data_IF_214245367758
#
_entry.id   IF_214245367758
#
_cell.length_a   1.000
_cell.length_b   1.000
_cell.length_c   1.000
_cell.angle_alpha   90.00
_cell.angle_beta   90.00
_cell.angle_gamma   90.00
#
_symmetry.space_group_name_H-M   'P 1'
#
loop_
_entity.id
_entity.type
_entity.pdbx_description
1 polymer ?
#
# COMPACT_ATOMS: atom_id res chain seq x y z
N UNK A 1 -6.42 -2.20 4.51
CA UNK A 1 -5.72 -1.18 5.05
C UNK A 1 -5.31 -1.94 6.52
N UNK A 2 -3.92 -1.65 7.32
CA UNK A 2 -4.17 -2.42 8.48
C UNK A 2 -3.48 -1.37 9.69
N UNK A 3 -4.10 -1.13 10.71
CA UNK A 3 -3.51 -0.19 11.74
C UNK A 3 -2.59 -1.39 12.51
N UNK A 4 -1.34 -0.22 12.47
CA UNK A 4 0.16 -1.29 13.57
C UNK A 4 0.53 -0.57 14.95
N UNK A 5 0.38 -1.47 15.69
CA UNK A 5 1.37 -0.47 16.87
C UNK A 5 2.95 -1.92 17.46
N UNK A 6 2.94 -1.18 18.52
CA UNK A 6 4.75 -2.00 19.07
C UNK A 6 3.80 -3.28 19.63
N UNK A 7 4.11 -4.87 19.10
CA UNK A 7 3.48 -5.88 19.86
C UNK A 7 3.51 -6.45 21.17
N UNK A 8 4.62 -5.31 21.61
CA UNK A 8 4.53 -5.82 23.27
C UNK A 8 4.13 -5.06 23.72
N UNK A 9 2.97 -3.99 23.75
CA UNK A 9 1.85 -2.87 24.39
C UNK A 9 0.96 -3.21 23.70
N UNK A 10 0.71 -3.40 22.60
CA UNK A 10 -0.41 -3.41 21.90
C UNK A 10 -1.72 -4.37 21.53
N UNK A 11 -2.12 -5.41 21.92
CA UNK A 11 -2.85 -6.22 20.91
C UNK A 11 -4.47 -6.06 20.55
N UNK A 12 -5.00 -5.14 21.23
CA UNK A 12 -6.15 -4.64 20.55
C UNK A 12 -6.45 -3.42 20.21
N UNK A 13 -7.44 -2.72 19.32
CA UNK A 13 -7.69 -1.17 18.96
C UNK A 13 -7.53 -0.27 20.00
N UNK A 14 -8.66 -0.74 20.67
CA UNK A 14 -9.21 -0.54 22.31
C UNK A 14 -7.39 0.50 23.06
N UNK A 15 -6.29 -0.46 22.93
CA UNK A 15 -5.06 -0.33 23.64
C UNK A 15 -4.42 1.00 23.12
N UNK A 16 -4.94 1.52 21.54
CA UNK A 16 -4.78 2.84 21.45
C UNK A 16 -5.35 3.61 21.92
N UNK A 17 -6.04 3.70 22.51
CA UNK A 17 -6.72 5.07 23.24
C UNK A 17 -5.45 5.77 23.79
N UNK A 18 -5.85 7.05 24.15
CA UNK A 18 -4.68 8.12 24.50
C UNK A 18 -3.21 8.25 23.43
N UNK A 19 -2.95 7.45 22.74
CA UNK A 19 -1.98 7.20 21.83
C UNK A 19 -1.49 8.35 21.09
N UNK A 20 -0.03 8.57 20.75
CA UNK A 20 0.09 9.11 19.77
C UNK A 20 0.33 8.47 18.37
N UNK A 21 0.06 9.05 17.39
CA UNK A 21 -0.28 8.19 16.24
C UNK A 21 0.66 9.09 14.96
N UNK A 22 1.29 8.20 14.20
CA UNK A 22 2.18 8.46 13.04
C UNK A 22 1.03 8.76 11.54
N UNK A 23 0.87 9.90 11.14
CA UNK A 23 0.91 9.78 9.25
C UNK A 23 1.82 9.95 8.59
N UNK A 24 1.41 9.26 7.61
CA UNK A 24 2.53 9.01 6.37
C UNK A 24 2.80 10.83 5.60
N UNK A 25 1.43 10.40 4.83
CA UNK A 25 1.61 12.07 3.60
C UNK A 25 -0.01 12.42 3.81
N UNK A 26 -0.11 14.25 3.77
CA UNK A 26 -1.65 14.48 4.01
C UNK A 26 -2.67 14.22 2.28
N UNK A 27 -2.18 13.27 1.78
CA UNK A 27 -2.81 12.91 0.58
C UNK A 27 -3.04 11.40 0.29
N UNK A 28 -2.73 11.32 1.25
CA UNK A 28 -2.80 9.55 1.44
C UNK A 28 -4.08 9.16 2.08
N UNK A 29 -4.66 8.12 1.22
CA UNK A 29 -5.64 7.58 1.39
C UNK A 29 -5.43 6.41 3.07
N UNK A 30 -4.50 5.95 2.68
CA UNK A 30 -4.71 4.84 3.82
C UNK A 30 -3.82 5.17 4.90
N UNK A 31 -2.89 6.19 4.69
CA UNK A 31 -1.75 6.55 5.78
C UNK A 31 -2.32 8.01 6.29
N UNK A 32 -3.66 8.33 6.01
CA UNK A 32 -3.80 9.97 6.96
C UNK A 32 -5.56 9.85 6.57
N UNK A 33 -6.42 10.20 5.31
CA UNK A 33 -7.62 9.86 5.14
C UNK A 33 -8.61 9.06 6.15
N UNK A 34 -8.17 7.60 5.78
CA UNK A 34 -8.86 6.57 6.65
C UNK A 34 -8.70 6.70 7.71
N UNK A 35 -6.95 6.82 8.56
CA UNK A 35 -6.89 6.71 9.91
C UNK A 35 -7.46 8.05 10.32
N UNK A 36 -7.42 9.35 9.85
CA UNK A 36 -7.76 9.97 10.36
C UNK A 36 -9.28 10.13 10.71
N UNK A 37 -9.97 9.77 9.90
CA UNK A 37 -11.68 9.14 10.38
C UNK A 37 -11.69 8.15 11.18
N UNK A 38 -10.70 6.99 10.82
CA UNK A 38 -10.72 6.22 12.24
C UNK A 38 -10.70 6.53 13.81
N UNK A 39 -9.52 7.50 13.35
CA UNK A 39 -9.42 8.41 14.90
C UNK A 39 -10.11 9.25 15.66
N UNK A 40 -10.61 9.83 14.43
CA UNK A 40 -12.19 10.79 15.37
C UNK A 40 -13.07 10.18 15.82
N UNK A 41 -13.40 9.25 15.16
CA UNK A 41 -14.47 8.41 15.89
C UNK A 41 -14.37 7.48 17.16
N UNK A 42 -13.30 7.48 17.78
CA UNK A 42 -13.06 7.14 19.06
C UNK A 42 -11.70 8.56 20.12
N UNK A 43 -11.83 9.55 19.36
CA UNK A 43 -11.78 10.88 19.63
C UNK A 43 -10.26 11.06 19.92
N UNK A 44 -9.99 10.36 19.43
CA UNK A 44 -8.00 10.46 19.02
C UNK A 44 -7.78 11.72 18.04
N UNK A 45 -6.48 12.36 19.02
CA UNK A 45 -6.33 13.69 17.84
C UNK A 45 -4.69 14.17 17.77
N UNK A 46 -3.96 12.87 18.60
CA UNK A 46 -2.51 13.63 18.49
C UNK A 46 -2.03 12.50 17.86
N UNK A 47 -1.50 13.60 16.58
CA UNK A 47 -1.00 12.87 15.57
C UNK A 47 0.03 13.28 15.00
N UNK A 48 0.95 13.25 14.11
CA UNK A 48 2.06 13.69 13.11
C UNK A 48 2.31 13.61 12.18
N UNK A 49 2.66 14.20 11.11
CA UNK A 49 3.07 13.62 9.60
C UNK A 49 5.04 12.96 9.74
N UNK A 50 4.72 12.50 9.05
CA UNK A 50 6.41 11.45 8.80
C UNK A 50 6.38 11.91 7.08
N UNK A 51 6.04 11.92 6.64
CA UNK A 51 6.39 11.80 5.26
C UNK A 51 5.75 10.60 3.93
N UNK A 52 6.25 9.28 4.79
CA UNK A 52 5.79 7.95 4.11
C UNK A 52 5.57 6.94 5.28
N UNK A 53 5.19 5.90 4.83
CA UNK A 53 4.69 4.33 5.32
C UNK A 53 5.93 3.89 6.46
N UNK A 54 7.24 3.77 5.84
CA UNK A 54 8.48 3.47 6.19
C UNK A 54 8.91 4.55 7.11
N UNK A 55 8.68 5.53 7.52
CA UNK A 55 8.93 6.22 8.18
C UNK A 55 8.36 6.23 9.82
N UNK A 56 6.73 6.25 9.58
CA UNK A 56 5.98 6.23 10.14
C UNK A 56 6.15 4.25 11.03
N UNK A 57 6.43 3.70 10.39
CA UNK A 57 6.95 2.43 10.79
C UNK A 57 8.33 2.75 11.78
N UNK A 58 8.99 3.69 11.47
CA UNK A 58 10.41 3.66 11.85
C UNK A 58 9.78 4.70 13.62
N UNK A 59 8.90 5.53 13.38
CA UNK A 59 8.78 6.47 14.75
C UNK A 59 7.99 5.38 15.76
N UNK A 60 7.44 4.13 15.23
CA UNK A 60 7.12 3.45 16.12
C UNK A 60 7.95 2.50 16.93
N UNK A 61 8.83 2.31 16.17
CA UNK A 61 9.86 1.41 16.76
C UNK A 61 10.94 2.60 17.43
N UNK A 62 10.86 3.56 17.30
CA UNK A 62 11.61 4.37 17.89
C UNK A 62 10.72 4.91 19.15
N UNK A 63 10.01 4.31 19.32
CA UNK A 63 8.49 4.62 20.77
C UNK A 63 8.32 6.65 20.68
N UNK A 64 8.75 7.01 19.49
CA UNK A 64 8.02 8.10 19.12
C UNK A 64 6.76 8.36 18.86
N UNK A 65 6.29 7.21 18.36
CA UNK A 65 4.67 7.45 18.17
C UNK A 65 4.13 5.97 18.47
N UNK A 66 2.83 5.47 19.01
CA UNK A 66 2.10 4.27 19.07
C UNK A 66 1.52 3.64 18.36
N UNK A 67 1.10 4.39 17.27
CA UNK A 67 0.06 3.70 15.92
C UNK A 67 0.18 4.17 14.85
N UNK A 68 0.56 3.67 13.66
CA UNK A 68 0.35 4.18 12.23
C UNK A 68 -0.82 3.26 11.41
N UNK A 69 -1.86 3.71 10.41
CA UNK A 69 -2.25 3.55 9.42
C UNK A 69 -1.65 3.23 8.31
N UNK A 70 -1.83 1.99 7.85
CA UNK A 70 -0.95 1.70 6.41
C UNK A 70 -1.28 0.93 5.88
N UNK A 71 -0.67 0.77 4.06
CA UNK A 71 -1.23 -0.01 3.00
C UNK A 71 -0.79 -1.04 3.60
N UNK A 72 -1.77 -2.19 3.64
CA UNK A 72 -2.02 -3.44 3.96
C UNK A 72 -0.70 -4.37 2.91
N UNK A 73 -0.62 -3.88 1.73
CA UNK A 73 0.44 -4.79 0.70
C UNK A 73 1.81 -4.44 0.92
N UNK A 74 1.99 -2.40 1.44
CA UNK A 74 3.00 -1.80 2.08
C UNK A 74 3.36 -2.82 3.28
N UNK A 75 2.65 -2.96 4.08
CA UNK A 75 3.37 -3.64 5.29
C UNK A 75 3.73 -5.33 4.79
N UNK A 76 3.10 -5.84 4.23
CA UNK A 76 3.37 -7.23 3.63
C UNK A 76 4.66 -7.04 3.46
N UNK A 77 5.01 -6.56 2.16
CA UNK A 77 6.25 -6.47 1.41
C UNK A 77 7.35 -5.74 2.87
N UNK A 78 6.87 -5.00 3.17
CA UNK A 78 7.65 -4.64 4.46
C UNK A 78 8.51 -5.81 5.35
N UNK A 79 7.46 -6.85 6.17
CA UNK A 79 7.08 -7.88 6.64
C UNK A 79 8.03 -8.69 5.96
N UNK A 80 7.88 -9.07 4.55
CA UNK A 80 8.92 -10.16 3.92
C UNK A 80 10.26 -9.65 4.25
N UNK A 81 10.39 -8.19 3.44
CA UNK A 81 11.88 -7.83 3.42
C UNK A 81 12.71 -8.10 4.77
N UNK A 82 11.98 -7.65 5.82
CA UNK A 82 12.33 -7.71 7.23
C UNK A 82 11.72 -8.46 8.28
N UNK A 83 11.94 -9.61 8.12
CA UNK A 83 11.12 -10.66 8.76
C UNK A 83 10.62 -10.41 10.89
N UNK A 84 12.41 -9.89 11.01
CA UNK A 84 12.15 -9.28 12.27
C UNK A 84 11.24 -8.02 12.36
N UNK A 85 10.51 -7.09 11.77
CA UNK A 85 9.87 -6.51 12.42
C UNK A 85 7.98 -7.49 12.76
N UNK A 86 8.07 -8.52 12.86
CA UNK A 86 6.54 -8.88 13.11
C UNK A 86 6.76 -9.53 14.70
N UNK A 87 8.28 -9.61 15.21
CA UNK A 87 8.03 -9.76 16.06
C UNK A 87 8.40 -8.14 17.34
N UNK A 88 8.47 -7.59 16.41
CA UNK A 88 7.94 -5.68 16.71
C UNK A 88 6.58 -5.00 16.91
N UNK A 89 6.23 -5.83 15.98
CA UNK A 89 5.12 -5.03 15.10
C UNK A 89 3.92 -5.89 15.48
N UNK A 90 2.93 -5.46 15.32
CA UNK A 90 1.38 -6.19 15.32
C UNK A 90 0.12 -5.07 14.84
N UNK A 91 -0.46 -6.09 14.55
CA UNK A 91 -1.93 -5.36 13.37
C UNK A 91 -3.12 -5.76 14.39
N UNK A 92 -3.28 -4.71 15.15
CA UNK A 92 -4.40 -4.28 16.33
C UNK A 92 -5.69 -4.19 15.52
N UNK A 93 -5.74 -4.29 14.44
CA UNK A 93 -7.40 -3.90 13.17
C UNK A 93 -6.69 -3.72 11.79
N UNK A 94 -7.59 -4.07 10.87
CA UNK A 94 -7.69 -3.88 9.65
C UNK A 94 -8.75 -3.32 9.20
N UNK A 95 -8.82 -2.17 8.74
CA UNK A 95 -9.91 -1.35 7.97
C UNK A 95 -10.81 -1.66 6.33
N UNK A 96 -11.07 -2.70 6.50
CA UNK A 96 -11.72 -2.96 5.06
C UNK A 96 -10.67 -3.34 3.94
N UNK A 97 -10.87 -4.14 2.92
CA UNK A 97 -10.37 -3.79 1.59
C UNK A 97 -10.13 -2.65 1.01
N UNK A 98 -9.23 -1.64 0.37
CA UNK A 98 -9.79 -0.40 0.01
C UNK A 98 -10.09 -1.18 -1.35
N UNK A 99 -10.08 -0.24 -2.53
CA UNK A 99 -10.59 -0.27 -3.67
C UNK A 99 -9.25 0.11 -4.17
N UNK A 100 -9.10 -0.91 -5.48
CA UNK A 100 -7.59 -1.15 -6.40
C UNK A 100 -7.69 0.82 -6.33
N UNK A 101 -6.73 1.30 -6.76
CA UNK A 101 -6.05 2.57 -6.67
C UNK A 101 -7.01 2.75 -8.49
N UNK A 102 -7.73 3.81 -8.72
CA UNK A 102 -8.05 4.19 -9.72
C UNK A 102 -7.00 4.73 -10.38
N UNK A 103 -6.98 4.03 -11.92
CA UNK A 103 -6.11 4.69 -13.04
C UNK A 103 -6.93 6.55 -13.44
N UNK A 104 -6.40 7.35 -13.32
CA UNK A 104 -6.97 8.82 -13.24
C UNK A 104 -6.27 9.03 -14.45
N UNK A 105 -7.17 9.66 -15.57
CA UNK A 105 -6.63 10.34 -16.34
C UNK A 105 -7.38 11.87 -16.69
N UNK A 106 -6.44 12.85 -17.05
CA UNK A 106 -7.00 14.11 -17.31
C UNK A 106 -8.18 14.39 -18.12
N UNK A 107 -8.96 14.81 -18.25
CA UNK A 107 -10.28 15.45 -18.92
C UNK A 107 -10.00 15.31 -19.81
N UNK A 108 -9.36 16.23 -19.81
CA UNK A 108 -9.10 17.10 -21.65
C UNK A 108 -7.91 16.40 -22.21
N UNK A 109 -7.46 15.26 -21.60
CA UNK A 109 -6.25 14.55 -22.69
C UNK A 109 -6.98 13.81 -23.55
N UNK A 110 -6.26 14.21 -25.04
CA UNK A 110 -6.69 13.25 -26.10
C UNK A 110 -6.68 12.39 -26.05
N UNK A 111 -7.68 11.58 -26.55
CA UNK A 111 -8.35 10.03 -26.79
C UNK A 111 -6.62 9.59 -27.13
N UNK A 112 -6.07 9.94 -28.67
CA UNK A 112 -4.87 9.19 -28.83
C UNK A 112 -3.63 9.75 -27.95
N UNK A 113 -3.48 9.77 -26.57
CA UNK A 113 -3.10 9.89 -25.70
C UNK A 113 -3.36 9.58 -24.45
N UNK A 114 -4.61 8.85 -24.48
CA UNK A 114 -5.31 8.04 -23.22
C UNK A 114 -4.65 6.80 -23.35
N UNK A 115 -3.65 6.67 -22.32
CA UNK A 115 -3.24 4.91 -22.83
C UNK A 115 -3.89 4.09 -22.05
N UNK A 116 -5.22 4.50 -20.98
CA UNK A 116 -6.08 3.23 -20.48
C UNK A 116 -6.82 2.67 -21.33
N UNK A 117 -7.33 3.63 -22.55
CA UNK A 117 -8.07 2.74 -23.76
C UNK A 117 -7.25 2.23 -24.49
N UNK A 118 -6.26 2.55 -24.86
CA UNK A 118 -5.08 1.95 -25.25
C UNK A 118 -5.22 0.67 -25.05
N UNK A 119 -4.12 0.71 -24.11
CA UNK A 119 -4.66 -0.78 -22.92
C UNK A 119 -5.08 -1.74 -23.10
N UNK A 120 -6.53 -0.95 -22.62
CA UNK A 120 -7.76 -1.60 -22.37
C UNK A 120 -8.85 -2.49 -24.22
N UNK A 121 -8.26 -1.57 -25.43
CA UNK A 121 -8.05 -1.73 -26.60
C UNK A 121 -7.64 -2.67 -26.97
N UNK A 122 -6.29 -3.13 -26.41
CA UNK A 122 -5.42 -4.01 -26.40
C UNK A 122 -5.21 -5.56 -25.79
N UNK A 123 -5.92 -5.10 -24.78
CA UNK A 123 -6.02 -6.56 -24.12
C UNK A 123 -7.29 -7.50 -24.35
N UNK A 124 -8.38 -6.70 -25.00
CA UNK A 124 -9.40 -7.51 -25.31
C UNK A 124 -9.06 -8.28 -26.55
N UNK A 125 -8.44 -8.04 -27.10
CA UNK A 125 -7.71 -9.08 -28.62
C UNK A 125 -6.70 -10.02 -28.48
N UNK A 126 -6.20 -10.14 -26.91
CA UNK A 126 -5.61 -11.28 -26.97
C UNK A 126 -5.82 -12.43 -26.86
N UNK A 127 -5.90 -13.19 -27.05
CA UNK A 127 -6.18 -14.86 -26.55
C UNK A 127 -5.27 -15.23 -25.52
N UNK A 128 -5.87 -16.07 -24.91
CA UNK A 128 -5.43 -16.39 -23.44
C UNK A 128 -4.42 -17.23 -23.68
N UNK A 129 -2.77 -17.13 -23.49
CA UNK A 129 -1.71 -18.07 -23.59
C UNK A 129 -1.85 -18.70 -22.16
N UNK A 130 -1.71 -20.09 -22.44
CA UNK A 130 -1.11 -20.64 -21.33
C UNK A 130 0.13 -20.64 -21.23
N UNK A 131 0.62 -20.68 -19.68
CA UNK A 131 1.87 -20.71 -19.22
C UNK A 131 2.87 -21.42 -19.66
N UNK A 132 3.74 -20.78 -20.11
CA UNK A 132 5.32 -20.62 -20.41
C UNK A 132 6.28 -20.10 -20.31
N UNK A 133 6.98 -20.65 -19.83
CA UNK A 133 7.84 -19.97 -19.03
C UNK A 133 9.63 -19.89 -19.80
N UNK A 134 9.98 -19.13 -20.67
CA UNK A 134 10.98 -19.43 -21.94
C UNK A 134 11.41 -17.72 -21.23
N UNK A 135 12.91 -17.55 -21.12
CA UNK A 135 13.38 -16.25 -21.21
C UNK A 135 13.74 -15.09 -22.55
N UNK A 136 13.17 -14.02 -22.16
CA UNK A 136 13.64 -12.84 -23.25
C UNK A 136 14.55 -12.04 -23.05
N UNK A 137 15.56 -12.15 -23.82
CA UNK A 137 16.28 -11.30 -23.34
C UNK A 137 16.20 -9.55 -22.48
N UNK A 138 16.40 -9.46 -21.83
CA UNK A 138 15.86 -7.91 -21.00
C UNK A 138 15.28 -7.93 -19.87
N UNK A 139 14.03 -8.85 -19.76
CA UNK A 139 13.23 -8.59 -19.06
C UNK A 139 13.03 -9.92 -17.90
N UNK A 140 13.14 -9.96 -16.89
CA UNK A 140 12.93 -10.61 -15.69
C UNK A 140 11.69 -11.01 -15.20
N UNK A 141 10.64 -11.26 -15.63
CA UNK A 141 9.06 -11.76 -14.58
C UNK A 141 9.32 -12.72 -13.63
N UNK A 142 9.44 -12.19 -12.69
CA UNK A 142 9.18 -12.86 -11.51
C UNK A 142 7.87 -12.89 -11.12
N UNK A 143 6.90 -14.49 -11.50
CA UNK A 143 5.49 -14.59 -11.65
C UNK A 143 5.42 -15.49 -10.54
N UNK A 144 4.72 -15.20 -9.91
CA UNK A 144 4.02 -16.46 -8.48
C UNK A 144 3.41 -15.51 -7.49
N UNK A 145 1.93 -15.56 -7.00
CA UNK A 145 1.39 -17.38 -6.67
C UNK A 145 0.23 -16.98 -7.21
N UNK A 146 -0.15 -18.03 -7.78
CA UNK A 146 -1.88 -18.69 -7.46
C UNK A 146 -2.96 -18.63 -6.98
N UNK A 147 -4.16 -17.72 -7.33
CA UNK A 147 -5.71 -17.57 -6.47
C UNK A 147 -6.01 -15.87 -6.66
N UNK A 148 -6.57 -15.93 -7.37
CA UNK A 148 -7.08 -14.39 -7.93
C UNK A 148 -6.36 -13.97 -8.35
N UNK A 149 -5.91 -13.71 -10.04
CA UNK A 149 -5.19 -13.19 -10.56
C UNK A 149 -5.22 -11.17 -10.80
N UNK A 150 -4.24 -10.59 -9.61
CA UNK A 150 -3.53 -9.52 -10.63
C UNK A 150 -2.49 -9.73 -10.78
N UNK A 151 -2.35 -9.23 -12.48
CA UNK A 151 -0.98 -8.82 -12.44
C UNK A 151 -0.59 -7.06 -12.35
N UNK A 152 1.04 -7.11 -11.32
CA UNK A 152 1.23 -5.85 -11.59
C UNK A 152 2.31 -5.55 -13.40
N UNK A 153 1.94 -4.23 -13.75
CA UNK A 153 2.72 -3.89 -14.81
C UNK A 153 3.76 -3.29 -14.48
N UNK A 154 5.00 -3.22 -14.09
CA UNK A 154 6.09 -2.24 -14.20
C UNK A 154 6.46 -1.90 -15.75
N UNK A 155 6.42 -0.58 -15.54
CA UNK A 155 7.10 0.30 -17.00
C UNK A 155 8.08 0.53 -16.57
N UNK A 156 9.81 0.45 -16.84
CA UNK A 156 10.70 0.89 -16.48
C UNK A 156 10.72 2.72 -17.73
N UNK A 157 11.16 3.38 -17.03
CA UNK A 157 11.44 4.65 -17.59
C UNK A 157 12.57 4.34 -18.16
N UNK A 158 13.05 4.35 -19.64
CA UNK A 158 13.99 4.09 -20.92
C UNK A 158 13.60 4.55 -22.04
N UNK A 159 12.82 5.52 -22.47
CA UNK A 159 11.89 5.76 -23.59
C UNK A 159 11.81 7.51 -23.83
N UNK A 160 11.96 7.99 -23.07
CA UNK A 160 12.32 9.69 -23.72
C UNK A 160 13.88 10.15 -23.46
N UNK A 161 14.60 9.92 -24.79
CA UNK A 161 15.45 10.64 -25.17
C UNK A 161 14.92 11.15 -26.95
#
# INVERSE_FOLDING_TARGET
MDVIGRRSRYKVFEDLRGSVWAYNYVHSLSGFGITHRGLEKIGENKASFFGSHLKSIQMILNKTTDGTGIDSNTLALQMKGHPELRDKLHVVTSWGPLPVYPGVVNSELPESQNIYQQASSQHASRPQMASSTEPIHGVQICAGYTGSVQRIVQINKQMFQ
#
